data_IF_423538167016
#
_entry.id   IF_423538167016
#
_cell.length_a   1.000
_cell.length_b   1.000
_cell.length_c   1.000
_cell.angle_alpha   90.00
_cell.angle_beta   90.00
_cell.angle_gamma   90.00
#
_symmetry.space_group_name_H-M   'P 1'
#
loop_
_entity.id
_entity.type
_entity.pdbx_description
1 polymer ?
#
# COMPACT_ATOMS: atom_id res chain seq x y z
N UNK A 1 20.48 -25.45 39.69
CA UNK A 1 19.20 -24.39 39.04
C UNK A 1 19.61 -23.76 37.68
N UNK A 2 20.26 -24.43 37.18
CA UNK A 2 20.66 -23.90 35.78
C UNK A 2 20.09 -24.28 34.55
N UNK A 3 18.62 -25.47 34.85
CA UNK A 3 18.21 -25.76 33.55
C UNK A 3 16.87 -24.82 33.09
N UNK A 4 16.73 -24.15 34.39
CA UNK A 4 15.60 -22.84 34.27
C UNK A 4 15.73 -21.89 34.05
N UNK A 5 17.17 -21.40 33.85
CA UNK A 5 17.85 -20.37 33.40
C UNK A 5 18.27 -20.27 31.61
N UNK A 6 18.97 -21.44 31.33
CA UNK A 6 18.70 -22.05 29.99
C UNK A 6 17.24 -22.11 29.33
N UNK A 7 16.43 -22.65 30.07
CA UNK A 7 15.16 -22.77 29.38
C UNK A 7 14.55 -21.45 29.16
N UNK A 8 14.53 -20.38 30.03
CA UNK A 8 14.12 -18.68 29.69
C UNK A 8 14.80 -18.41 28.71
N UNK A 9 16.21 -18.76 28.74
CA UNK A 9 16.79 -18.26 27.77
C UNK A 9 16.94 -18.44 25.97
N UNK A 10 16.32 -19.83 26.34
CA UNK A 10 16.15 -20.27 25.23
C UNK A 10 14.64 -19.73 24.47
N UNK A 11 13.59 -20.09 25.74
CA UNK A 11 11.99 -19.30 25.49
C UNK A 11 12.26 -18.23 24.76
N UNK A 12 13.03 -17.03 25.30
CA UNK A 12 13.65 -15.52 25.38
C UNK A 12 14.37 -15.53 23.81
N UNK A 13 14.91 -16.72 23.41
CA UNK A 13 15.61 -16.79 21.76
C UNK A 13 14.32 -17.04 20.93
N UNK A 14 13.68 -17.75 21.26
CA UNK A 14 12.44 -18.52 20.20
C UNK A 14 11.42 -17.32 20.10
N UNK A 15 11.16 -17.09 21.33
CA UNK A 15 10.40 -15.51 21.49
C UNK A 15 10.90 -14.55 20.47
N UNK A 16 12.22 -14.67 20.30
CA UNK A 16 12.96 -13.65 19.45
C UNK A 16 13.16 -13.60 18.13
N UNK A 17 12.73 -14.81 17.73
CA UNK A 17 13.11 -15.15 16.79
C UNK A 17 11.17 -15.08 15.74
N UNK A 18 10.53 -14.77 16.45
CA UNK A 18 8.85 -14.60 16.24
C UNK A 18 8.64 -13.23 16.24
N UNK A 19 9.34 -12.32 16.42
CA UNK A 19 8.77 -10.64 16.41
C UNK A 19 10.00 -9.97 14.90
N UNK A 20 10.71 -10.86 14.35
CA UNK A 20 11.77 -10.54 13.08
C UNK A 20 10.59 -10.96 11.91
N UNK A 21 9.83 -11.66 11.90
CA UNK A 21 8.94 -12.03 10.85
C UNK A 21 7.64 -11.44 10.55
N UNK A 22 7.12 -9.97 11.19
CA UNK A 22 6.24 -9.14 10.41
C UNK A 22 6.89 -9.04 8.85
N UNK A 23 6.48 -10.14 8.04
CA UNK A 23 6.28 -9.95 6.65
C UNK A 23 5.91 -8.63 5.71
N UNK A 24 5.89 -8.03 6.17
CA UNK A 24 5.77 -6.32 5.13
C UNK A 24 4.29 -6.72 4.19
N UNK A 25 3.22 -7.52 3.91
CA UNK A 25 1.97 -7.58 3.88
C UNK A 25 1.42 -6.43 4.95
N UNK A 26 0.96 -5.21 4.59
CA UNK A 26 0.12 -4.43 5.72
C UNK A 26 0.39 -3.86 6.70
N UNK A 27 2.11 -3.38 6.65
CA UNK A 27 2.66 -2.81 7.62
C UNK A 27 2.42 -0.84 7.34
N UNK A 28 1.83 -0.31 8.25
CA UNK A 28 1.65 1.15 8.28
C UNK A 28 2.69 1.50 7.94
N UNK A 29 2.67 2.86 6.56
CA UNK A 29 4.27 3.27 6.41
C UNK A 29 3.48 4.96 6.60
N UNK A 30 4.30 5.74 7.28
CA UNK A 30 3.88 7.17 7.69
C UNK A 30 5.64 7.92 7.43
N UNK A 31 4.88 8.95 6.64
CA UNK A 31 6.02 9.92 6.33
C UNK A 31 6.55 10.11 7.40
N UNK A 32 8.30 9.86 8.60
CA UNK A 32 8.73 10.69 9.73
C UNK A 32 8.09 9.65 10.31
N UNK A 33 7.34 8.59 10.55
CA UNK A 33 6.74 7.75 11.48
C UNK A 33 5.19 8.37 11.90
N UNK A 34 5.06 9.54 11.54
CA UNK A 34 3.71 9.74 12.35
C UNK A 34 3.02 10.62 11.35
N UNK A 35 3.89 11.17 10.42
CA UNK A 35 3.16 12.25 9.65
C UNK A 35 2.44 11.82 8.42
N UNK A 36 1.09 12.59 8.09
CA UNK A 36 0.52 12.45 6.75
C UNK A 36 1.16 12.75 5.50
N UNK A 37 0.80 12.03 4.25
CA UNK A 37 0.16 10.84 3.99
C UNK A 37 0.70 9.33 4.78
N UNK A 38 -0.05 8.47 5.03
CA UNK A 38 0.51 7.46 5.86
C UNK A 38 -0.19 6.62 4.60
N UNK A 39 0.94 5.13 4.18
CA UNK A 39 0.52 3.79 3.07
C UNK A 39 0.59 2.60 3.20
N UNK A 40 -0.08 1.76 3.18
CA UNK A 40 -0.17 0.76 3.56
C UNK A 40 -0.55 -0.30 1.82
N UNK A 41 0.51 -1.20 1.89
CA UNK A 41 0.40 -2.00 0.49
C UNK A 41 0.05 -3.46 1.20
N UNK A 42 -1.05 -3.77 0.05
CA UNK A 42 -1.26 -5.19 0.57
C UNK A 42 -0.76 -5.98 -0.67
N UNK A 43 -0.60 -6.99 -0.24
CA UNK A 43 -0.44 -8.38 -1.24
C UNK A 43 -0.64 -9.45 -0.54
N UNK A 44 -0.64 -10.33 -1.89
CA UNK A 44 -1.12 -11.33 -2.42
C UNK A 44 -1.06 -12.40 -2.98
N UNK A 45 -0.10 -13.28 -2.33
CA UNK A 45 1.25 -13.97 -3.04
C UNK A 45 0.65 -14.88 -4.16
N UNK A 46 -0.16 -15.76 -3.52
CA UNK A 46 -0.41 -16.56 -4.88
C UNK A 46 -1.55 -15.94 -5.74
N UNK A 47 -2.01 -15.36 -6.15
CA UNK A 47 -2.77 -14.22 -6.71
C UNK A 47 -4.15 -15.22 -7.05
N UNK A 48 -4.57 -16.08 -5.85
CA UNK A 48 -5.58 -17.24 -6.06
C UNK A 48 -7.00 -15.93 -5.61
N UNK A 49 -6.62 -14.84 -5.10
CA UNK A 49 -7.40 -14.05 -4.26
C UNK A 49 -7.26 -12.42 -5.11
N UNK A 50 -6.70 -12.52 -6.06
CA UNK A 50 -6.87 -11.20 -6.99
C UNK A 50 -8.12 -10.38 -6.47
N UNK A 51 -8.15 -9.13 -5.88
CA UNK A 51 -9.42 -8.25 -6.15
C UNK A 51 -9.73 -7.55 -7.48
N UNK A 52 -10.58 -7.47 -7.36
CA UNK A 52 -11.56 -6.25 -8.74
C UNK A 52 -10.86 -4.81 -7.97
N UNK A 53 -11.00 -3.90 -8.64
CA UNK A 53 -10.64 -2.31 -8.28
C UNK A 53 -11.73 -1.95 -7.27
N UNK A 54 -13.17 -2.48 -7.17
CA UNK A 54 -14.11 -1.86 -6.44
C UNK A 54 -14.06 -2.35 -5.12
N UNK A 55 -12.98 -3.98 -4.63
CA UNK A 55 -12.96 -5.02 -3.90
C UNK A 55 -11.51 -3.87 -3.63
N UNK A 56 -10.97 -3.96 -3.70
CA UNK A 56 -9.80 -2.74 -3.43
C UNK A 56 -9.54 -1.62 -2.87
N UNK A 57 -10.87 -1.10 -3.38
CA UNK A 57 -11.30 -0.10 -2.81
C UNK A 57 -12.14 0.00 -1.69
N UNK A 58 -12.72 -0.68 -1.61
CA UNK A 58 -13.36 -1.04 -0.58
C UNK A 58 -12.82 -1.55 0.66
N UNK A 59 -11.70 -2.47 0.26
CA UNK A 59 -10.82 -2.82 1.40
C UNK A 59 -10.25 -1.64 2.02
N UNK A 60 -9.80 -0.62 1.47
CA UNK A 60 -8.79 0.33 2.07
C UNK A 60 -9.95 1.20 2.67
N UNK A 61 -11.02 1.55 2.23
CA UNK A 61 -12.05 2.30 3.04
C UNK A 61 -12.70 1.93 4.37
N UNK A 62 -12.33 0.63 4.20
CA UNK A 62 -12.81 -0.34 5.65
C UNK A 62 -11.37 0.15 6.54
N UNK A 63 -10.68 -0.06 5.97
CA UNK A 63 -9.07 0.73 7.20
C UNK A 63 -9.26 2.32 7.61
N UNK A 64 -10.02 2.99 6.92
CA UNK A 64 -9.81 4.25 7.18
C UNK A 64 -9.58 5.49 6.28
N UNK A 65 -8.67 4.58 5.09
CA UNK A 65 -7.72 5.23 4.13
C UNK A 65 -9.08 5.40 2.66
N UNK A 66 -8.19 5.21 1.37
CA UNK A 66 -8.69 5.17 -0.24
C UNK A 66 -7.51 4.37 -0.61
N UNK A 67 -7.84 3.99 -1.84
CA UNK A 67 -6.37 3.42 -2.46
C UNK A 67 -6.12 4.87 -3.21
N UNK A 68 -4.47 4.41 -3.60
CA UNK A 68 -3.06 5.53 -3.57
C UNK A 68 -3.65 6.67 -4.63
N UNK A 69 -3.54 7.73 -4.31
CA UNK A 69 -3.12 9.21 -5.05
C UNK A 69 -1.63 9.16 -5.04
N UNK A 70 -1.48 10.09 -6.32
CA UNK A 70 0.30 9.91 -6.36
C UNK A 70 0.15 11.43 -7.10
N UNK A 71 0.50 12.49 -5.73
CA UNK A 71 0.10 14.21 -6.60
C UNK A 71 1.75 14.23 -6.31
N UNK A 72 3.24 13.83 -6.42
CA UNK A 72 4.55 14.29 -6.59
C UNK A 72 5.53 13.11 -7.16
N UNK A 73 6.13 13.68 -7.97
CA UNK A 73 7.16 12.71 -8.40
C UNK A 73 8.05 11.74 -7.17
N UNK A 74 8.27 13.02 -5.73
CA UNK A 74 9.11 12.06 -4.67
C UNK A 74 7.97 11.49 -3.73
N UNK A 75 6.77 11.40 -3.87
CA UNK A 75 6.39 10.17 -3.69
C UNK A 75 6.08 9.04 -4.62
N UNK A 76 5.85 9.10 -5.88
CA UNK A 76 5.92 7.92 -6.38
C UNK A 76 7.01 7.51 -6.73
N UNK A 77 8.54 8.13 -5.84
CA UNK A 77 9.69 7.42 -6.32
C UNK A 77 9.62 6.60 -4.92
N UNK A 78 9.14 7.05 -3.72
CA UNK A 78 9.19 6.05 -2.54
C UNK A 78 8.35 5.38 -2.48
N UNK A 79 7.28 4.84 -2.93
CA UNK A 79 6.22 4.09 -2.81
C UNK A 79 6.71 3.23 -4.11
N UNK A 80 7.74 3.00 -5.16
CA UNK A 80 8.32 1.95 -5.95
C UNK A 80 9.17 1.76 -4.95
N UNK A 81 10.09 2.42 -4.46
CA UNK A 81 10.88 1.82 -3.59
C UNK A 81 10.51 1.25 -2.41
N UNK A 82 9.43 1.47 -1.81
CA UNK A 82 8.29 0.06 -0.72
C UNK A 82 8.22 -0.68 -1.94
N UNK A 83 7.83 -0.74 -2.58
CA UNK A 83 6.96 -1.95 -3.60
C UNK A 83 7.94 -2.61 -4.04
N UNK A 84 9.34 -2.40 -4.15
CA UNK A 84 10.44 -3.03 -4.75
C UNK A 84 11.23 -3.89 -3.74
N UNK A 85 11.03 -3.40 -2.33
CA UNK A 85 11.40 -4.47 -1.07
C UNK A 85 10.54 -5.28 -0.47
N UNK A 86 9.38 -5.64 -1.22
CA UNK A 86 8.64 -6.66 -0.96
C UNK A 86 8.82 -7.65 -1.58
N UNK A 87 8.71 -9.11 -1.32
CA UNK A 87 8.59 -10.49 -2.25
C UNK A 87 7.95 -10.31 -3.55
N UNK A 88 7.11 -8.86 -3.28
CA UNK A 88 6.14 -9.24 -4.51
C UNK A 88 6.27 -8.27 -5.82
N UNK A 89 7.59 -7.84 -5.59
CA UNK A 89 8.20 -6.81 -6.95
C UNK A 89 7.82 -6.89 -7.97
N UNK A 90 7.24 -7.95 -8.54
CA UNK A 90 6.35 -8.31 -9.92
C UNK A 90 5.23 -8.51 -10.02
N UNK A 91 4.53 -8.19 -8.77
CA UNK A 91 2.83 -7.90 -9.03
C UNK A 91 2.57 -6.35 -9.47
N UNK A 92 1.27 -6.73 -9.83
CA UNK A 92 0.54 -5.12 -10.39
C UNK A 92 0.08 -4.65 -9.02
N UNK A 93 -0.46 -3.66 -8.88
CA UNK A 93 -1.32 -3.02 -7.35
C UNK A 93 -2.59 -2.08 -8.23
N UNK A 94 -3.17 -2.27 -7.35
CA UNK A 94 -4.19 -1.13 -7.57
C UNK A 94 -4.03 0.08 -7.16
N UNK A 95 -4.47 0.90 -7.44
CA UNK A 95 -4.30 2.88 -7.40
C UNK A 95 -5.21 3.45 -7.52
N UNK A 96 -5.53 4.62 -7.38
CA UNK A 96 -7.18 5.46 -6.74
C UNK A 96 -7.25 6.17 -8.44
N UNK A 97 -6.80 6.17 -9.28
CA UNK A 97 -7.38 7.17 -10.51
C UNK A 97 -8.36 6.41 -11.21
N UNK A 98 -9.38 7.60 -11.59
CA UNK A 98 -10.43 7.05 -11.92
C UNK A 98 -10.79 8.00 -13.10
N UNK A 99 -11.41 7.37 -14.35
CA UNK A 99 -12.04 8.66 -15.34
C UNK A 99 -13.15 8.81 -14.90
N UNK A 100 -13.83 9.92 -14.75
CA UNK A 100 -15.31 10.58 -15.18
C UNK A 100 -15.67 9.87 -16.03
N UNK A 101 -17.27 9.21 -16.09
CA UNK A 101 -18.27 8.20 -16.89
C UNK A 101 -18.89 9.24 -17.84
N UNK A 102 -18.93 10.78 -16.93
CA UNK A 102 -20.15 11.82 -17.52
C UNK A 102 -19.94 12.72 -18.92
N UNK A 103 -18.23 12.97 -19.31
CA UNK A 103 -18.16 12.81 -20.97
C UNK A 103 -17.84 11.80 -21.84
N UNK A 104 -18.86 11.16 -22.40
CA UNK A 104 -19.11 10.77 -23.98
C UNK A 104 -18.62 11.89 -24.95
N UNK A 105 -18.29 13.34 -24.38
CA UNK A 105 -17.77 14.12 -25.08
C UNK A 105 -16.64 14.05 -25.96
N UNK A 106 -16.58 14.71 -26.98
CA UNK A 106 -15.34 14.51 -27.81
C UNK A 106 -14.76 15.89 -27.58
N UNK A 107 -13.82 16.30 -26.10
CA UNK A 107 -13.40 17.21 -25.44
C UNK A 107 -11.97 16.53 -25.42
N UNK A 108 -11.14 17.86 -26.45
CA UNK A 108 -9.69 17.77 -26.43
C UNK A 108 -8.15 17.38 -25.27
N UNK A 109 -8.89 17.94 -23.86
CA UNK A 109 -8.40 17.26 -22.83
C UNK A 109 -8.19 15.97 -22.46
N UNK A 110 -8.04 15.37 -22.18
CA UNK A 110 -7.89 13.83 -21.80
C UNK A 110 -7.50 13.74 -20.97
N UNK A 111 -7.03 14.95 -20.20
CA UNK A 111 -6.54 15.39 -18.80
C UNK A 111 -7.40 15.24 -17.33
N UNK A 112 -8.67 16.59 -18.21
CA UNK A 112 -9.72 16.90 -17.43
C UNK A 112 -10.73 15.96 -16.64
N UNK A 113 -10.43 14.25 -18.04
CA UNK A 113 -11.65 13.35 -17.12
C UNK A 113 -11.22 12.82 -16.31
N UNK A 114 -9.70 12.87 -15.88
CA UNK A 114 -9.26 11.66 -14.63
C UNK A 114 -8.90 12.39 -13.61
N UNK A 115 -9.89 11.89 -12.14
CA UNK A 115 -9.75 12.14 -11.16
C UNK A 115 -9.13 11.10 -9.94
N UNK A 116 -8.17 11.24 -8.72
CA UNK A 116 -8.50 10.57 -7.75
C UNK A 116 -9.58 10.14 -6.76
N UNK A 117 -9.93 9.04 -5.96
CA UNK A 117 -10.90 8.89 -5.47
C UNK A 117 -11.29 9.41 -4.13
N UNK A 118 -9.70 9.85 -3.88
CA UNK A 118 -9.82 10.94 -2.17
C UNK A 118 -9.97 12.10 -2.54
N UNK A 119 -10.51 12.48 -3.69
CA UNK A 119 -10.12 13.92 -4.33
C UNK A 119 -9.29 14.83 -4.09
N UNK A 120 -8.15 14.07 -4.29
CA UNK A 120 -6.88 15.03 -4.68
C UNK A 120 -6.94 15.16 -5.97
N UNK A 121 -5.87 16.46 -6.20
CA UNK A 121 -5.42 16.78 -7.61
C UNK A 121 -4.96 15.75 -8.62
N UNK A 122 -5.24 16.26 -9.55
CA UNK A 122 -4.95 14.62 -10.69
C UNK A 122 -3.34 15.81 -11.71
N UNK A 123 -2.95 16.03 -10.96
CA UNK A 123 -1.81 17.28 -11.87
C UNK A 123 -0.47 17.11 -12.65
N UNK A 124 -0.03 15.79 -11.48
CA UNK A 124 1.03 15.30 -11.32
C UNK A 124 1.08 14.29 -12.40
N UNK A 125 1.33 14.22 -13.65
CA UNK A 125 2.09 13.61 -14.96
C UNK A 125 3.46 12.65 -14.90
N UNK A 126 3.91 11.73 -15.20
CA UNK A 126 5.14 11.12 -15.62
C UNK A 126 5.40 11.27 -16.80
#
# INVERSE_FOLDING_TARGET
>A
MDFMKLLWIVVSILCCSCYASELFSGQLICLRGTERPCYRIVYIPDGSRRLTFAQASRACRTEGGELLSVETESEQLLIVQFIQQLPAAEGYFWIGLRRNHEDQGLGSDCGADYRWLDGSQATFRY
#
